data_IF_989840554867
#
_entry.id   IF_989840554867
#
_cell.length_a   1.000
_cell.length_b   1.000
_cell.length_c   1.000
_cell.angle_alpha   90.00
_cell.angle_beta   90.00
_cell.angle_gamma   90.00
#
_symmetry.space_group_name_H-M   'P 1'
#
loop_
_entity.id
_entity.type
_entity.pdbx_description
1 polymer ?
#
# COMPACT_ATOMS: atom_id res chain seq x y z
N UNK A 1 12.90 -27.36 9.64
CA UNK A 1 11.76 -27.06 9.60
C UNK A 1 10.83 -28.28 9.43
N UNK A 2 9.72 -28.04 10.33
CA UNK A 2 8.90 -29.24 10.58
C UNK A 2 8.33 -29.42 8.64
N UNK A 3 8.13 -30.53 7.84
CA UNK A 3 7.56 -30.16 6.59
C UNK A 3 6.44 -30.76 7.08
N UNK A 4 5.36 -30.53 7.98
CA UNK A 4 3.91 -30.62 8.47
C UNK A 4 3.43 -29.02 8.38
N UNK A 5 4.47 -28.24 8.50
CA UNK A 5 3.88 -26.70 8.51
C UNK A 5 3.93 -26.43 7.29
N UNK A 6 4.29 -26.58 6.16
CA UNK A 6 4.82 -26.49 4.07
C UNK A 6 2.90 -25.63 4.36
N UNK A 7 3.38 -24.25 3.72
CA UNK A 7 1.84 -23.57 3.56
C UNK A 7 1.49 -24.30 2.21
N UNK A 8 -0.26 -24.38 2.42
CA UNK A 8 -0.60 -25.09 1.21
C UNK A 8 -1.98 -24.18 1.09
N UNK A 9 -2.61 -24.68 0.15
CA UNK A 9 -4.15 -24.22 -0.21
C UNK A 9 -5.66 -24.72 0.34
N UNK A 10 -5.77 -23.74 1.40
CA UNK A 10 -7.23 -24.00 2.03
C UNK A 10 -8.63 -24.12 1.10
N UNK A 11 -8.50 -22.71 0.67
CA UNK A 11 -9.84 -22.68 -0.27
C UNK A 11 -10.01 -21.24 -1.33
N UNK A 12 -10.50 -21.06 -2.46
CA UNK A 12 -10.78 -20.11 -3.18
C UNK A 12 -12.18 -19.57 -2.93
N UNK A 13 -12.03 -18.63 -2.65
CA UNK A 13 -13.87 -17.61 -2.45
C UNK A 13 -13.74 -17.09 -3.91
N UNK A 14 -14.64 -17.15 -4.85
CA UNK A 14 -15.24 -16.38 -5.70
C UNK A 14 -16.35 -15.52 -5.34
N UNK A 15 -16.60 -13.82 -5.08
CA UNK A 15 -17.44 -12.88 -5.14
C UNK A 15 -18.11 -12.24 -6.30
N UNK A 16 -19.08 -12.42 -6.92
CA UNK A 16 -19.55 -11.07 -7.71
C UNK A 16 -20.41 -10.60 -6.82
N UNK A 17 -20.35 -8.88 -6.91
CA UNK A 17 -20.92 -8.22 -6.54
C UNK A 17 -21.73 -7.32 -7.85
N UNK A 18 -23.36 -7.40 -7.50
CA UNK A 18 -24.39 -7.25 -8.73
C UNK A 18 -24.82 -5.86 -7.45
N UNK A 19 -24.16 -4.32 -8.15
CA UNK A 19 -25.37 -3.36 -7.36
C UNK A 19 -26.31 -3.32 -7.74
N UNK A 20 -26.73 -3.65 -8.99
CA UNK A 20 -28.13 -3.72 -9.44
C UNK A 20 -28.83 -4.44 -9.33
N UNK A 21 -29.00 -5.29 -8.85
CA UNK A 21 -29.28 -6.49 -7.97
C UNK A 21 -30.37 -5.56 -7.05
N UNK A 22 -30.17 -4.83 -6.82
CA UNK A 22 -31.09 -3.62 -5.91
C UNK A 22 -32.67 -3.30 -6.70
N UNK A 23 -32.53 -3.27 -8.08
CA UNK A 23 -33.49 -2.95 -9.51
C UNK A 23 -33.87 -3.83 -9.39
N UNK A 24 -33.22 -4.70 -10.13
CA UNK A 24 -33.44 -5.84 -10.82
C UNK A 24 -33.06 -7.55 -10.34
N UNK A 25 -33.86 -8.42 -9.73
CA UNK A 25 -33.65 -9.36 -9.22
C UNK A 25 -33.06 -10.99 -10.09
N UNK A 26 -33.16 -10.06 -11.40
CA UNK A 26 -32.64 -11.66 -12.46
C UNK A 26 -31.25 -11.42 -13.05
N UNK A 27 -30.69 -9.93 -12.87
CA UNK A 27 -29.28 -9.56 -13.07
C UNK A 27 -28.58 -10.24 -12.33
N UNK A 28 -29.01 -10.32 -10.47
CA UNK A 28 -28.25 -11.41 -9.91
C UNK A 28 -28.38 -12.72 -9.96
N UNK A 29 -29.69 -13.35 -10.76
CA UNK A 29 -29.60 -14.64 -10.84
C UNK A 29 -28.71 -15.15 -12.33
N UNK A 30 -28.82 -14.03 -13.27
CA UNK A 30 -27.69 -14.46 -14.13
C UNK A 30 -26.26 -14.86 -13.88
N UNK A 31 -25.77 -13.17 -13.13
CA UNK A 31 -24.61 -13.72 -12.55
C UNK A 31 -24.52 -14.91 -11.90
N UNK A 32 -25.26 -14.99 -11.02
CA UNK A 32 -25.00 -16.56 -10.30
C UNK A 32 -25.23 -17.99 -11.09
N UNK A 33 -25.87 -17.78 -12.17
CA UNK A 33 -25.93 -18.83 -13.47
C UNK A 33 -24.52 -19.14 -13.81
N UNK A 34 -23.73 -17.83 -13.89
CA UNK A 34 -22.58 -17.71 -14.78
C UNK A 34 -21.29 -18.14 -13.87
N UNK A 35 -21.45 -17.37 -12.68
CA UNK A 35 -20.46 -17.80 -11.13
C UNK A 35 -20.72 -19.46 -11.60
N UNK A 36 -21.44 -20.29 -11.19
CA UNK A 36 -21.78 -21.73 -11.08
C UNK A 36 -20.80 -22.38 -12.70
N UNK A 37 -21.64 -21.69 -13.75
CA UNK A 37 -20.29 -22.19 -14.79
C UNK A 37 -18.91 -22.24 -14.44
N UNK A 38 -18.48 -21.11 -14.12
CA UNK A 38 -16.98 -21.21 -14.01
C UNK A 38 -16.59 -21.93 -13.04
N UNK A 39 -17.27 -22.02 -11.64
CA UNK A 39 -17.07 -22.65 -10.30
C UNK A 39 -17.23 -24.26 -10.75
N UNK A 40 -17.94 -24.46 -11.43
CA UNK A 40 -19.05 -26.36 -11.42
C UNK A 40 -19.54 -26.54 -10.69
N UNK A 41 -20.12 -25.06 -9.60
CA UNK A 41 -21.10 -25.59 -8.94
C UNK A 41 -21.56 -24.32 -7.96
N UNK A 42 -23.37 -24.88 -7.60
CA UNK A 42 -24.04 -23.79 -7.12
C UNK A 42 -23.87 -22.57 -6.71
N UNK A 43 -23.91 -21.28 -7.08
CA UNK A 43 -23.49 -20.36 -6.17
C UNK A 43 -24.80 -19.93 -5.76
N UNK A 44 -24.19 -19.44 -4.36
CA UNK A 44 -25.03 -18.60 -3.08
C UNK A 44 -25.35 -17.39 -3.27
N UNK A 45 -26.85 -16.92 -3.57
CA UNK A 45 -26.72 -15.54 -3.48
C UNK A 45 -26.87 -15.08 -2.01
N UNK A 46 -25.93 -13.94 -1.94
CA UNK A 46 -25.90 -13.13 -0.56
C UNK A 46 -26.72 -12.35 -1.33
N UNK A 47 -27.49 -12.02 0.42
CA UNK A 47 -28.69 -10.85 1.07
C UNK A 47 -27.45 -9.75 1.55
N UNK A 48 -28.27 -8.93 1.60
CA UNK A 48 -28.43 -7.42 2.45
C UNK A 48 -28.27 -7.78 3.66
N UNK A 49 -27.73 -7.69 5.04
CA UNK A 49 -27.74 -7.46 6.30
C UNK A 49 -28.43 -6.29 7.21
N UNK A 50 -27.87 -5.38 6.33
CA UNK A 50 -28.13 -3.46 6.88
C UNK A 50 -29.29 -3.02 5.36
N UNK A 51 -30.28 -2.29 6.11
CA UNK A 51 -30.63 -1.21 5.55
C UNK A 51 -30.02 -0.60 5.41
N UNK A 52 -29.64 0.57 4.06
CA UNK A 52 -28.52 1.71 4.25
C UNK A 52 -29.66 2.17 2.93
N UNK A 53 -29.83 3.82 3.10
CA UNK A 53 -30.66 4.73 2.49
C UNK A 53 -30.22 5.21 1.44
N UNK A 54 -29.00 5.49 1.20
CA UNK A 54 -27.94 6.23 0.54
C UNK A 54 -27.77 5.38 -0.79
N UNK A 55 -27.51 3.99 -0.75
CA UNK A 55 -27.48 2.67 -1.58
C UNK A 55 -29.17 2.14 -2.12
N UNK A 56 -30.55 2.61 -1.49
CA UNK A 56 -31.70 2.62 -1.81
C UNK A 56 -32.19 0.76 -1.37
N UNK A 57 -31.00 0.60 -0.61
CA UNK A 57 -31.19 -0.66 0.01
C UNK A 57 -31.62 -1.34 1.13
N UNK A 58 -32.68 -2.53 1.15
CA UNK A 58 -33.50 -3.28 2.31
C UNK A 58 -32.73 -4.08 2.66
N UNK A 59 -32.63 -4.73 4.08
CA UNK A 59 -32.32 -5.92 4.68
C UNK A 59 -33.48 -7.09 3.57
N UNK A 60 -32.65 -8.12 3.68
CA UNK A 60 -33.30 -9.07 2.76
C UNK A 60 -32.92 -9.32 1.34
N UNK A 61 -32.39 -8.14 0.73
CA UNK A 61 -32.37 -7.49 -0.39
C UNK A 61 -30.97 -8.48 -1.32
N UNK A 62 -31.06 -9.56 -2.47
CA UNK A 62 -30.25 -9.66 -3.29
C UNK A 62 -29.38 -8.70 -3.81
N UNK A 63 -28.01 -8.89 -3.43
CA UNK A 63 -26.86 -7.97 -3.73
C UNK A 63 -25.97 -8.44 -4.82
N UNK A 64 -25.56 -9.85 -4.62
CA UNK A 64 -24.80 -10.56 -5.30
C UNK A 64 -24.55 -12.23 -4.90
N UNK A 65 -23.13 -12.83 -5.60
CA UNK A 65 -23.21 -14.34 -5.57
C UNK A 65 -21.91 -14.41 -5.24
N UNK A 66 -21.92 -15.95 -4.26
CA UNK A 66 -20.31 -16.16 -4.07
C UNK A 66 -20.41 -17.71 -4.11
N UNK A 67 -19.09 -18.16 -4.34
CA UNK A 67 -18.83 -19.70 -4.44
C UNK A 67 -17.69 -20.05 -3.29
N UNK A 68 -17.66 -21.12 -2.88
CA UNK A 68 -16.20 -21.23 -2.15
C UNK A 68 -16.04 -22.24 -2.96
N UNK A 69 -14.40 -22.63 -3.01
CA UNK A 69 -13.73 -23.75 -3.74
C UNK A 69 -13.16 -25.07 -3.10
N UNK A 70 -12.89 -26.19 -2.85
CA UNK A 70 -12.13 -26.01 -1.58
C UNK A 70 -11.50 -27.85 -2.75
N UNK A 71 -10.36 -28.26 -2.44
CA UNK A 71 -9.53 -29.81 -2.47
C UNK A 71 -9.81 -29.73 -4.09
N UNK A 72 -10.14 -30.48 -5.02
CA UNK A 72 -9.70 -30.97 -6.32
C UNK A 72 -10.32 -29.67 -7.21
N UNK A 73 -11.50 -29.30 -6.65
CA UNK A 73 -11.74 -28.00 -7.65
C UNK A 73 -11.35 -26.41 -7.43
N UNK A 74 -10.67 -26.60 -6.29
CA UNK A 74 -9.84 -25.41 -5.82
C UNK A 74 -8.66 -25.02 -7.06
N UNK A 75 -8.36 -26.47 -6.98
CA UNK A 75 -6.45 -26.62 -7.87
C UNK A 75 -7.23 -26.37 -9.36
N UNK A 76 -8.04 -27.32 -9.99
CA UNK A 76 -8.46 -27.07 -11.55
C UNK A 76 -9.17 -25.98 -11.59
N UNK A 77 -9.35 -25.24 -10.84
CA UNK A 77 -10.10 -23.57 -11.02
C UNK A 77 -8.88 -22.54 -10.80
N UNK A 78 -7.84 -23.02 -9.54
CA UNK A 78 -6.53 -22.32 -9.90
C UNK A 78 -6.01 -22.37 -11.25
N UNK A 79 -5.65 -23.74 -11.72
CA UNK A 79 -4.67 -23.99 -12.83
C UNK A 79 -5.39 -23.02 -14.48
N UNK A 80 -6.87 -23.35 -14.49
CA UNK A 80 -7.61 -22.69 -15.69
C UNK A 80 -7.33 -20.88 -15.47
N UNK A 81 -7.15 -20.28 -13.86
CA UNK A 81 -7.53 -18.86 -13.92
C UNK A 81 -5.46 -18.63 -14.13
N UNK A 82 -4.93 -19.95 -13.95
CA UNK A 82 -3.32 -18.75 -14.33
C UNK A 82 -3.04 -19.16 -15.96
N UNK A 83 -3.61 -20.58 -16.15
CA UNK A 83 -3.10 -20.89 -17.69
C UNK A 83 -4.04 -20.02 -18.89
N UNK A 84 -5.17 -19.57 -18.83
CA UNK A 84 -6.37 -19.62 -19.66
C UNK A 84 -6.99 -18.07 -19.39
N UNK A 85 -7.39 -17.96 -18.12
CA UNK A 85 -8.15 -16.66 -17.89
C UNK A 85 -7.75 -15.41 -17.71
N UNK A 86 -5.82 -15.55 -16.79
CA UNK A 86 -4.62 -14.46 -17.02
C UNK A 86 -4.61 -13.79 -18.33
N UNK A 87 -4.08 -15.06 -19.06
CA UNK A 87 -3.74 -14.51 -20.60
C UNK A 87 -4.71 -13.42 -21.32
N UNK A 88 -5.99 -14.25 -21.16
CA UNK A 88 -7.33 -13.43 -21.59
C UNK A 88 -7.08 -11.91 -21.41
N UNK A 89 -6.58 -11.79 -20.15
CA UNK A 89 -7.43 -10.44 -19.66
C UNK A 89 -6.69 -9.34 -20.34
N UNK A 90 -7.51 -8.16 -20.97
CA UNK A 90 -6.71 -7.18 -21.35
C UNK A 90 -5.87 -6.78 -21.03
N UNK A 91 -4.68 -5.98 -21.64
CA UNK A 91 -3.50 -5.42 -21.26
C UNK A 91 -3.02 -5.87 -20.06
N UNK A 92 -2.74 -7.10 -19.80
CA UNK A 92 -2.31 -7.64 -18.69
C UNK A 92 -0.79 -7.66 -18.44
N UNK A 93 -0.16 -7.51 -17.28
CA UNK A 93 0.80 -7.12 -17.31
C UNK A 93 1.67 -7.50 -15.70
N UNK A 94 0.94 -8.70 -15.30
CA UNK A 94 1.29 -9.31 -14.06
C UNK A 94 -0.02 -8.86 -12.69
N UNK A 95 0.19 -9.56 -11.94
CA UNK A 95 -0.53 -9.52 -11.04
C UNK A 95 -0.27 -8.52 -9.96
N UNK A 96 -0.25 -7.56 -9.01
CA UNK A 96 0.77 -6.80 -8.17
C UNK A 96 0.52 -7.62 -6.98
N UNK A 97 1.90 -8.00 -6.39
CA UNK A 97 2.25 -8.64 -5.37
C UNK A 97 1.89 -7.67 -3.90
N UNK A 98 1.27 -6.58 -4.10
CA UNK A 98 0.90 -5.95 -2.73
C UNK A 98 -0.41 -6.49 -2.13
N UNK A 99 -1.28 -7.41 -3.03
CA UNK A 99 -2.83 -7.79 -2.89
C UNK A 99 -2.60 -9.40 -1.33
N UNK A 100 -1.57 -8.90 -0.66
CA UNK A 100 -1.66 -10.04 0.40
C UNK A 100 -2.72 -8.93 1.32
N UNK A 101 -2.98 -10.00 2.51
CA UNK A 101 -4.06 -9.50 3.77
C UNK A 101 -2.69 -8.93 4.92
N UNK A 102 -1.69 -8.91 5.07
CA UNK A 102 -0.94 -9.76 6.10
C UNK A 102 -1.00 -11.26 6.92
N UNK A 103 -1.57 -11.89 6.64
CA UNK A 103 -2.52 -13.16 7.11
C UNK A 103 -1.90 -14.37 5.76
N UNK A 104 -1.01 -14.32 5.27
CA UNK A 104 -1.35 -15.31 3.85
C UNK A 104 -2.05 -15.58 3.05
N UNK A 105 -3.27 -14.72 3.10
CA UNK A 105 -4.11 -14.47 1.66
C UNK A 105 -3.99 -13.64 0.89
N UNK A 106 -4.72 -14.43 -0.64
CA UNK A 106 -4.05 -13.18 -1.66
C UNK A 106 -5.70 -12.57 -2.38
N UNK A 107 -5.56 -11.68 -2.51
CA UNK A 107 -7.04 -11.03 -3.37
C UNK A 107 -6.17 -10.62 -4.67
N UNK A 108 -7.60 -11.04 -5.65
CA UNK A 108 -7.61 -10.59 -6.86
C UNK A 108 -8.54 -10.13 -6.86
N UNK A 109 -8.92 -9.35 -7.98
CA UNK A 109 -9.69 -8.55 -8.77
C UNK A 109 -9.78 -8.55 -10.20
N UNK A 110 -10.82 -9.17 -11.01
CA UNK A 110 -11.36 -9.58 -12.39
C UNK A 110 -11.96 -8.66 -12.70
N UNK A 111 -11.94 -7.67 -13.78
CA UNK A 111 -12.87 -6.66 -14.34
C UNK A 111 -14.13 -7.57 -15.17
N UNK A 112 -13.66 -8.57 -16.18
CA UNK A 112 -14.46 -9.09 -17.02
C UNK A 112 -14.79 -10.76 -16.67
N UNK A 113 -15.88 -10.94 -16.49
CA UNK A 113 -16.04 -12.73 -16.23
C UNK A 113 -15.62 -13.34 -17.89
N UNK A 114 -15.97 -12.43 -18.52
CA UNK A 114 -15.82 -12.93 -20.40
C UNK A 114 -14.63 -14.06 -20.47
N UNK A 115 -13.54 -13.56 -19.67
CA UNK A 115 -12.26 -13.46 -19.51
C UNK A 115 -11.99 -15.42 -19.51
N UNK A 116 -12.90 -15.94 -18.63
CA UNK A 116 -13.43 -17.63 -18.67
C UNK A 116 -14.40 -18.27 -19.79
N UNK A 117 -13.43 -19.01 -20.39
CA UNK A 117 -13.94 -20.19 -21.98
C UNK A 117 -15.12 -20.63 -21.30
N UNK A 118 -15.95 -20.88 -20.02
CA UNK A 118 -17.36 -21.38 -19.64
C UNK A 118 -18.03 -19.91 -20.24
N UNK A 119 -18.16 -19.31 -20.34
CA UNK A 119 -18.58 -17.96 -20.89
C UNK A 119 -18.68 -17.95 -22.17
N UNK A 120 -20.41 -18.16 -22.55
CA UNK A 120 -20.49 -17.85 -23.89
C UNK A 120 -20.64 -16.29 -24.16
N UNK A 121 -19.87 -15.12 -25.01
CA UNK A 121 -20.18 -13.96 -25.09
C UNK A 121 -21.46 -13.50 -25.41
N UNK A 122 -22.14 -14.22 -26.02
CA UNK A 122 -23.46 -14.09 -27.01
C UNK A 122 -24.59 -14.14 -25.65
N UNK A 123 -24.59 -14.80 -24.90
CA UNK A 123 -25.48 -15.15 -23.61
C UNK A 123 -25.19 -14.29 -21.93
N UNK A 124 -23.99 -13.21 -22.40
CA UNK A 124 -24.32 -12.61 -21.60
C UNK A 124 -25.14 -11.31 -21.87
N UNK A 125 -25.89 -10.81 -20.40
CA UNK A 125 -26.52 -9.82 -20.73
C UNK A 125 -25.45 -8.40 -20.40
N UNK A 126 -25.37 -8.67 -19.57
CA UNK A 126 -23.86 -7.61 -18.61
C UNK A 126 -22.29 -8.34 -18.18
N UNK A 127 -21.66 -7.05 -18.26
CA UNK A 127 -19.84 -7.67 -18.24
C UNK A 127 -20.27 -7.74 -16.47
N UNK A 128 -19.55 -8.25 -15.72
CA UNK A 128 -19.62 -8.13 -14.26
C UNK A 128 -18.16 -8.37 -13.74
N UNK A 129 -17.67 -7.46 -13.04
CA UNK A 129 -16.53 -7.64 -12.36
C UNK A 129 -16.13 -9.09 -11.49
N UNK A 130 -15.30 -9.75 -10.97
CA UNK A 130 -15.30 -10.80 -9.93
C UNK A 130 -13.95 -10.78 -8.85
N UNK A 131 -14.65 -11.13 -7.92
CA UNK A 131 -13.02 -11.12 -7.06
C UNK A 131 -12.95 -12.24 -6.39
N UNK A 132 -11.45 -12.68 -6.81
CA UNK A 132 -10.85 -14.10 -6.62
C UNK A 132 -10.40 -14.06 -5.34
N UNK A 133 -10.35 -14.60 -4.12
CA UNK A 133 -9.82 -14.57 -2.54
C UNK A 133 -9.25 -15.85 -2.54
N UNK A 134 -7.79 -16.20 -2.17
CA UNK A 134 -7.29 -17.40 -2.39
C UNK A 134 -6.67 -17.32 -0.98
N UNK A 135 -7.12 -18.06 0.00
CA UNK A 135 -6.79 -18.24 1.14
C UNK A 135 -5.56 -19.51 1.36
N UNK A 136 -4.90 -19.34 2.27
CA UNK A 136 -4.07 -19.79 2.15
C UNK A 136 -3.56 -20.66 3.66
N UNK A 137 -3.14 -21.44 4.05
CA UNK A 137 -2.34 -21.55 5.57
C UNK A 137 -1.07 -21.49 6.03
N UNK A 138 -0.52 -20.53 5.16
CA UNK A 138 0.46 -19.83 5.44
C UNK A 138 0.32 -18.86 6.30
N UNK A 139 1.24 -18.34 7.63
CA UNK A 139 0.98 -17.44 8.85
C UNK A 139 1.89 -15.91 8.14
N UNK A 140 2.75 -15.86 7.51
CA UNK A 140 2.86 -14.93 6.72
C UNK A 140 3.00 -13.76 5.05
N UNK A 141 3.01 -13.45 4.62
CA UNK A 141 2.79 -13.19 3.39
C UNK A 141 4.15 -13.40 2.26
N UNK A 142 5.20 -13.19 2.75
CA UNK A 142 6.13 -14.29 1.88
C UNK A 142 5.82 -15.59 1.48
N UNK A 143 5.90 -16.46 2.82
CA UNK A 143 5.33 -17.84 2.80
C UNK A 143 4.16 -18.04 1.99
N UNK A 144 3.32 -17.06 1.75
CA UNK A 144 2.20 -17.46 1.06
C UNK A 144 2.98 -16.97 -0.99
N UNK A 145 3.50 -16.19 -0.81
CA UNK A 145 3.93 -15.71 -1.90
C UNK A 145 4.88 -16.63 -2.79
N UNK A 146 6.21 -17.33 -1.94
CA UNK A 146 6.58 -18.65 -2.30
C UNK A 146 5.48 -19.75 -2.91
N UNK A 147 4.74 -20.02 -1.88
CA UNK A 147 3.31 -20.80 -2.31
C UNK A 147 3.04 -20.58 -3.81
N UNK A 148 2.40 -19.47 -4.23
CA UNK A 148 1.33 -19.20 -5.44
C UNK A 148 2.52 -18.92 -6.37
N UNK A 149 3.78 -18.22 -6.16
CA UNK A 149 4.92 -18.66 -7.23
C UNK A 149 5.05 -20.03 -7.55
N UNK A 150 5.24 -20.86 -6.59
CA UNK A 150 5.72 -22.18 -7.16
C UNK A 150 4.17 -22.77 -7.61
N UNK A 151 3.09 -22.59 -7.51
CA UNK A 151 1.84 -22.83 -8.46
C UNK A 151 1.80 -21.72 -9.71
N UNK A 152 3.29 -21.32 -10.33
CA UNK A 152 3.06 -20.95 -11.40
C UNK A 152 2.48 -19.15 -11.33
N UNK A 153 1.93 -18.58 -10.17
CA UNK A 153 1.39 -17.17 -10.59
C UNK A 153 1.84 -15.81 -10.84
N UNK A 154 1.66 -15.50 -11.99
CA UNK A 154 2.77 -14.29 -12.79
C UNK A 154 2.08 -12.78 -11.51
N UNK A 155 3.17 -12.89 -11.04
CA UNK A 155 3.46 -11.73 -10.36
C UNK A 155 4.04 -10.96 -11.13
N UNK A 156 3.94 -9.41 -11.03
CA UNK A 156 3.73 -8.28 -11.66
C UNK A 156 5.30 -7.71 -11.35
N UNK A 157 6.08 -6.84 -11.24
CA UNK A 157 7.41 -6.51 -10.54
C UNK A 157 8.85 -7.53 -10.25
N UNK A 158 9.51 -6.86 -9.72
CA UNK A 158 10.83 -7.49 -8.80
C UNK A 158 10.13 -7.95 -7.61
N UNK A 159 11.28 -9.20 -7.39
CA UNK A 159 10.80 -9.47 -6.55
C UNK A 159 10.75 -9.15 -5.01
N UNK A 160 9.85 -8.68 -3.89
CA UNK A 160 9.73 -7.95 -2.89
C UNK A 160 11.01 -8.17 -1.61
N UNK A 161 11.54 -9.51 -2.21
CA UNK A 161 12.97 -10.17 -1.12
C UNK A 161 14.04 -9.30 -2.22
N UNK A 162 14.19 -9.70 -3.34
CA UNK A 162 15.34 -8.32 -4.32
C UNK A 162 15.14 -7.45 -3.84
N UNK A 163 14.38 -6.50 -3.78
CA UNK A 163 14.08 -5.28 -3.58
C UNK A 163 14.31 -4.34 -2.16
N UNK A 164 13.83 -5.72 -0.94
CA UNK A 164 14.36 -5.61 0.48
C UNK A 164 15.71 -6.00 0.16
N UNK A 165 16.41 -6.69 -0.52
CA UNK A 165 17.91 -6.86 -0.19
C UNK A 165 18.59 -5.88 -0.89
N UNK A 166 18.39 -5.44 -2.19
CA UNK A 166 18.74 -4.44 -2.57
C UNK A 166 19.06 -3.08 -2.13
N UNK A 167 17.47 -2.24 -1.31
CA UNK A 167 17.51 -1.56 -0.20
C UNK A 167 18.25 -1.26 1.07
N UNK A 168 18.09 -2.35 1.57
CA UNK A 168 19.25 -3.04 3.07
C UNK A 168 20.71 -2.60 2.24
N UNK A 169 21.20 -3.59 1.11
CA UNK A 169 22.62 -3.61 0.53
C UNK A 169 22.72 -1.63 0.66
N UNK A 170 21.68 -1.61 -0.26
CA UNK A 170 21.99 0.22 -0.74
C UNK A 170 21.76 1.24 0.89
N UNK A 171 21.25 0.84 1.92
CA UNK A 171 21.37 1.29 2.97
C UNK A 171 22.63 1.29 4.08
N UNK A 172 23.21 -0.09 3.98
CA UNK A 172 24.61 -0.25 4.18
C UNK A 172 25.61 0.52 3.66
N UNK A 173 25.48 0.25 2.01
CA UNK A 173 26.39 1.34 1.17
C UNK A 173 26.29 3.01 1.87
N UNK A 174 25.48 3.00 1.64
CA UNK A 174 24.80 4.40 2.65
C UNK A 174 25.84 4.86 3.92
N UNK A 175 25.14 4.09 4.53
CA UNK A 175 25.76 4.36 6.40
C UNK A 175 27.68 4.03 5.76
N UNK A 176 28.01 3.50 5.32
CA UNK A 176 29.60 3.11 4.93
C UNK A 176 29.94 4.73 4.88
N UNK A 177 29.14 4.95 3.51
CA UNK A 177 29.87 6.49 3.23
C UNK A 177 30.21 7.34 4.02
N UNK A 178 29.19 7.46 4.82
CA UNK A 178 28.23 8.29 5.84
C UNK A 178 29.47 8.04 6.74
N UNK A 179 30.10 7.02 7.26
CA UNK A 179 30.83 6.97 8.47
C UNK A 179 32.74 6.69 7.77
N UNK A 180 32.88 6.85 6.40
CA UNK A 180 33.93 7.36 5.87
C UNK A 180 34.14 8.81 5.80
N UNK A 181 33.06 9.47 5.42
CA UNK A 181 33.07 11.01 5.56
C UNK A 181 33.05 11.46 7.16
N UNK A 182 32.65 11.17 8.08
CA UNK A 182 33.23 11.27 9.39
C UNK A 182 34.35 11.19 9.76
N UNK A 183 34.88 9.94 9.65
CA UNK A 183 36.20 9.63 10.02
C UNK A 183 37.13 10.59 9.10
N UNK A 184 36.85 11.24 7.84
CA UNK A 184 37.70 12.21 7.42
C UNK A 184 37.82 13.76 7.97
N UNK A 185 36.49 13.66 7.88
CA UNK A 185 36.21 15.04 8.54
C UNK A 185 36.69 15.11 10.21
N UNK A 186 37.10 14.08 10.78
CA UNK A 186 37.56 13.73 11.85
C UNK A 186 39.34 14.13 12.26
N UNK A 187 39.84 13.18 10.80
CA UNK A 187 41.02 13.66 10.46
C UNK A 187 41.63 14.94 9.85
N UNK A 188 40.73 15.74 9.35
CA UNK A 188 40.51 16.93 8.99
C UNK A 188 40.55 17.75 10.36
N UNK A 189 40.10 17.97 11.08
CA UNK A 189 39.94 18.40 12.40
C UNK A 189 41.05 18.13 13.22
N UNK A 190 41.92 16.81 13.29
CA UNK A 190 42.68 16.90 14.22
C UNK A 190 43.88 17.74 13.26
N UNK A 191 43.93 17.53 11.97
CA UNK A 191 45.05 18.19 11.23
C UNK A 191 45.27 19.32 11.88
N UNK A 192 44.03 20.34 11.91
CA UNK A 192 43.67 21.93 12.01
C UNK A 192 44.19 21.93 13.87
N UNK A 193 43.65 20.80 14.69
CA UNK A 193 44.32 21.08 15.63
C UNK A 193 45.84 21.17 16.36
N UNK A 194 46.24 19.87 15.49
CA UNK A 194 47.76 20.09 15.25
C UNK A 194 48.38 20.61 14.42
N UNK A 195 47.69 21.73 13.79
CA UNK A 195 48.82 22.91 13.10
C UNK A 195 48.30 24.43 14.17
N UNK A 196 46.92 24.38 14.35
CA UNK A 196 47.25 25.15 15.87
C UNK A 196 48.13 25.10 17.70
N UNK A 197 48.30 23.61 17.76
CA UNK A 197 48.96 23.48 18.46
C UNK A 197 50.58 24.09 17.80
N UNK A 198 51.16 23.57 16.57
CA UNK A 198 52.36 24.11 16.37
C UNK A 198 52.22 25.39 16.57
N UNK A 199 51.43 26.32 15.53
CA UNK A 199 51.75 27.39 15.82
C UNK A 199 51.20 28.44 17.06
N UNK A 200 51.06 27.58 18.39
CA UNK A 200 50.73 28.12 19.13
C UNK A 200 52.68 28.10 20.43
N UNK A 201 52.86 27.10 20.02
CA UNK A 201 54.74 26.85 20.73
C UNK A 201 55.34 27.81 19.33
N UNK A 202 55.47 28.00 18.50
CA UNK A 202 56.14 29.03 17.29
C UNK A 202 55.94 30.29 18.04
N UNK A 203 54.79 30.55 18.77
CA UNK A 203 54.44 32.37 19.00
C UNK A 203 54.65 32.22 20.75
N UNK A 204 54.97 30.88 21.29
CA UNK A 204 55.50 31.35 22.60
C UNK A 204 56.81 31.30 22.81
N UNK A 205 57.98 31.50 22.00
CA UNK A 205 59.36 31.00 22.19
C UNK A 205 59.94 32.68 21.63
N UNK A 206 58.51 33.49 20.97
CA UNK A 206 58.80 35.02 21.17
C UNK A 206 58.57 36.34 22.04
N UNK A 207 58.06 35.60 22.74
CA UNK A 207 57.91 36.47 23.65
C UNK A 207 58.00 36.93 25.35
N UNK A 208 59.75 36.89 25.81
CA UNK A 208 60.08 37.05 26.84
C UNK A 208 61.34 38.10 26.39
N UNK A 209 60.57 39.63 26.42
CA UNK A 209 61.45 40.55 26.83
C UNK A 209 60.26 41.91 26.49
N UNK A 210 60.19 42.52 27.98
CA UNK A 210 59.56 44.14 27.61
C UNK A 210 58.89 44.32 28.54
N UNK A 211 59.55 44.22 29.81
CA UNK A 211 58.51 45.50 31.04
C UNK A 211 58.06 46.65 30.67
N UNK A 212 57.08 47.01 31.80
CA UNK A 212 56.65 48.70 32.28
C UNK A 212 55.44 49.05 31.65
N UNK A 213 54.44 49.54 32.38
CA UNK A 213 53.99 50.54 32.52
C UNK A 213 52.47 50.76 31.93
N UNK A 214 51.57 50.98 32.45
CA UNK A 214 50.80 52.06 33.03
C UNK A 214 49.22 52.38 32.55
N UNK A 215 48.90 52.74 33.98
CA UNK A 215 47.63 52.45 34.71
C UNK A 215 46.72 53.47 34.00
N UNK A 216 45.36 53.60 34.10
CA UNK A 216 44.34 54.28 34.07
C UNK A 216 42.89 54.00 33.30
N UNK A 217 42.42 53.55 33.53
CA UNK A 217 41.34 54.28 33.10
C UNK A 217 39.56 53.73 32.26
N UNK A 218 39.46 53.58 33.40
CA UNK A 218 37.39 53.61 33.37
C UNK A 218 36.45 53.15 32.53
N UNK A 219 36.08 52.35 32.79
CA UNK A 219 34.43 52.47 32.69
C UNK A 219 33.63 52.01 31.94
N UNK A 220 32.54 51.82 31.52
CA UNK A 220 31.41 51.90 31.26
C UNK A 220 31.05 51.40 30.22
N UNK A 221 29.80 50.36 30.12
CA UNK A 221 28.78 49.85 29.73
C UNK A 221 28.58 49.16 28.81
N UNK A 222 27.72 48.09 29.83
CA UNK A 222 26.18 47.82 29.50
C UNK A 222 25.05 47.72 28.41
N UNK A 223 24.86 46.89 28.28
CA UNK A 223 23.32 46.65 27.63
C UNK A 223 23.04 46.75 26.08
N UNK A 224 22.20 45.46 26.11
CA UNK A 224 21.18 45.41 25.31
C UNK A 224 21.20 44.39 24.17
N UNK A 225 20.98 43.39 23.90
CA UNK A 225 19.59 43.45 24.14
C UNK A 225 18.88 41.78 23.78
N UNK A 226 18.31 40.79 24.50
CA UNK A 226 17.88 39.85 23.40
C UNK A 226 16.18 40.41 22.58
N UNK A 227 16.12 39.78 22.17
CA UNK A 227 14.72 39.78 21.20
C UNK A 227 14.71 38.88 19.82
N UNK A 228 14.06 38.06 20.14
CA UNK A 228 12.92 37.27 20.33
C UNK A 228 12.25 37.07 19.10
N UNK A 229 11.94 35.77 18.86
CA UNK A 229 10.63 35.29 18.69
C UNK A 229 10.16 35.11 17.61
N UNK A 230 9.43 34.23 17.26
CA UNK A 230 8.03 33.87 17.38
C UNK A 230 7.13 34.87 16.29
N UNK A 231 6.37 34.34 15.76
CA UNK A 231 5.24 34.25 14.96
C UNK A 231 4.99 33.65 13.59
N UNK A 232 3.75 32.93 12.76
CA UNK A 232 2.69 32.88 14.04
C UNK A 232 1.86 31.78 12.74
N UNK A 233 1.33 31.01 13.51
CA UNK A 233 -0.56 30.56 12.82
C UNK A 233 -0.64 31.69 12.60
N UNK A 234 -1.51 31.43 11.06
CA UNK A 234 -2.23 32.01 10.72
C UNK A 234 -3.73 31.78 10.18
N UNK A 235 -4.58 30.52 10.18
CA UNK A 235 -5.97 30.35 10.32
C UNK A 235 -6.94 31.54 9.93
N UNK A 236 -7.76 31.23 8.95
CA UNK A 236 -8.34 31.55 8.55
C UNK A 236 -9.46 30.96 7.39
N UNK A 237 -10.54 29.94 8.19
CA UNK A 237 -11.31 29.16 7.70
C UNK A 237 -12.52 30.60 7.15
N UNK A 238 -13.19 30.47 5.95
CA UNK A 238 -14.29 31.46 5.85
C UNK A 238 -15.04 30.95 4.55
N UNK A 239 -15.87 30.47 4.46
CA UNK A 239 -17.13 29.96 3.96
C UNK A 239 -17.92 31.11 3.74
N UNK A 240 -18.71 31.56 2.69
CA UNK A 240 -19.48 31.92 2.56
C UNK A 240 -20.93 31.48 2.43
N UNK A 241 -22.03 31.59 3.46
CA UNK A 241 -23.39 31.63 3.25
C UNK A 241 -24.29 32.12 2.41
N UNK A 242 -25.11 31.54 1.15
CA UNK A 242 -25.72 31.92 0.68
C UNK A 242 -27.38 31.65 0.68
N UNK A 243 -27.62 32.44 0.61
CA UNK A 243 -29.37 32.99 1.56
C UNK A 243 -30.17 32.44 0.42
N UNK A 244 -30.93 31.84 1.08
CA UNK A 244 -32.58 31.93 0.33
C UNK A 244 -33.39 33.00 -0.27
N UNK A 245 -34.17 32.41 -1.81
CA UNK A 245 -35.20 33.35 -2.06
C UNK A 245 -36.37 32.44 -2.52
N UNK A 246 -36.92 32.62 -1.95
CA UNK A 246 -38.68 31.81 -2.03
C UNK A 246 -39.11 32.85 -3.24
N UNK A 247 -40.15 32.19 -3.79
CA UNK A 247 -40.95 31.76 -4.82
C UNK A 247 -41.83 30.65 -5.09
N UNK A 248 -42.96 30.98 -4.80
CA UNK A 248 -44.27 31.12 -5.08
C UNK A 248 -44.27 30.21 -6.35
N UNK A 249 -45.76 29.09 -6.16
CA UNK A 249 -46.65 28.49 -7.02
C UNK A 249 -47.41 29.45 -7.97
N UNK A 250 -48.07 29.24 -8.67
CA UNK A 250 -49.12 28.57 -8.65
C UNK A 250 -49.62 27.74 -9.83
N UNK A 251 -49.91 26.79 -9.42
CA UNK A 251 -51.41 26.47 -11.10
C UNK A 251 -51.04 25.23 -11.89
N UNK A 252 -51.79 24.25 -11.83
CA UNK A 252 -51.84 23.99 -13.16
C UNK A 252 -51.98 21.94 -13.14
#
# INVERSE_FOLDING_TARGET
MNPMQAPRLDKIVLNMGVGEGVTDRKKVEAAARELALIAGQKAVITKAKKSIATYKLRDGMTIGCKVTLRRDRMYEFLDRLITIALPRVRDFRGISPRSFDGNGNFSLGLKEQIVFPEIDYDKVDQIHGMDVVICTTAKTDDEARVLLKGLDMPFSGRDPEKEKEEEAARRAALEVEKQAARDAMKEVEEAEEADRAAAREEAGDAGDAGDAGDDSGAEAAEKADSRSADKGSGDSSKSPKAEKSKGEDPNG
#
